data_IF_544091044183
#
_entry.id   IF_544091044183
#
_cell.length_a   1.000
_cell.length_b   1.000
_cell.length_c   1.000
_cell.angle_alpha   90.00
_cell.angle_beta   90.00
_cell.angle_gamma   90.00
#
_symmetry.space_group_name_H-M   'P 1'
#
loop_
_entity.id
_entity.type
_entity.pdbx_description
1 polymer ?
#
# COMPACT_ATOMS: atom_id res chain seq x y z
N UNK A 1 -20.48 -29.53 5.59
CA UNK A 1 -19.36 -28.65 4.75
C UNK A 1 -19.11 -27.50 4.28
N UNK A 2 -18.36 -26.30 4.94
CA UNK A 2 -18.56 -25.09 4.43
C UNK A 2 -17.54 -24.99 3.05
N UNK A 3 -17.68 -25.08 1.64
CA UNK A 3 -17.11 -25.21 0.42
C UNK A 3 -16.04 -23.62 0.90
N UNK A 4 -14.81 -24.12 0.61
CA UNK A 4 -13.60 -23.71 -0.03
C UNK A 4 -13.77 -22.57 -1.04
N UNK A 5 -14.77 -21.39 -0.74
CA UNK A 5 -14.24 -20.77 -2.04
C UNK A 5 -12.90 -20.62 -2.82
N UNK A 6 -12.95 -20.65 -3.82
CA UNK A 6 -11.83 -20.23 -4.63
C UNK A 6 -11.47 -18.71 -4.36
N UNK A 7 -10.15 -18.31 -4.65
CA UNK A 7 -9.83 -17.10 -4.69
C UNK A 7 -9.98 -15.98 -5.83
N UNK A 8 -10.08 -14.87 -5.77
CA UNK A 8 -10.48 -14.33 -7.51
C UNK A 8 -9.26 -14.61 -7.96
N UNK A 9 -7.82 -14.60 -7.57
CA UNK A 9 -6.40 -15.10 -8.07
C UNK A 9 -6.72 -16.30 -9.25
N UNK A 10 -7.44 -17.34 -8.26
CA UNK A 10 -7.54 -19.00 -8.91
C UNK A 10 -8.23 -18.95 -9.99
N UNK A 11 -9.26 -18.41 -10.02
CA UNK A 11 -10.80 -17.79 -11.58
C UNK A 11 -9.87 -17.27 -12.28
N UNK A 12 -8.92 -16.00 -12.15
CA UNK A 12 -8.36 -15.50 -13.46
C UNK A 12 -7.28 -17.06 -13.74
N UNK A 13 -6.49 -16.82 -13.12
CA UNK A 13 -5.32 -18.10 -13.56
C UNK A 13 -6.12 -19.57 -14.16
N UNK A 14 -7.05 -19.94 -13.61
CA UNK A 14 -8.43 -20.78 -14.89
C UNK A 14 -8.47 -20.19 -15.82
N UNK A 15 -9.21 -18.71 -15.93
CA UNK A 15 -9.47 -18.72 -17.25
C UNK A 15 -8.14 -17.94 -18.41
N UNK A 16 -7.01 -17.92 -17.95
CA UNK A 16 -5.73 -17.70 -18.33
C UNK A 16 -5.35 -19.31 -18.53
N UNK A 17 -5.59 -20.50 -17.76
CA UNK A 17 -5.14 -21.70 -18.60
C UNK A 17 -3.86 -21.71 -17.83
N UNK A 18 -3.40 -20.94 -16.70
CA UNK A 18 -1.87 -21.13 -16.00
C UNK A 18 -2.03 -22.16 -14.38
N UNK A 19 -3.56 -22.35 -14.16
CA UNK A 19 -3.45 -24.06 -13.39
C UNK A 19 -2.68 -25.20 -13.66
N UNK A 20 -2.31 -25.66 -12.45
CA UNK A 20 -1.61 -27.16 -12.47
C UNK A 20 -2.99 -28.01 -12.77
N UNK A 21 -2.87 -29.00 -13.71
CA UNK A 21 -3.67 -30.27 -14.20
C UNK A 21 -4.71 -30.78 -13.07
N UNK A 22 -3.93 -30.36 -11.96
CA UNK A 22 -5.26 -31.63 -10.74
C UNK A 22 -5.88 -30.10 -9.82
N UNK A 23 -5.03 -28.93 -9.94
CA UNK A 23 -5.72 -27.85 -8.91
C UNK A 23 -7.27 -27.52 -10.49
N UNK A 24 -6.76 -27.46 -12.02
CA UNK A 24 -8.00 -26.85 -12.49
C UNK A 24 -9.08 -27.95 -12.45
N UNK A 25 -8.95 -29.67 -11.96
CA UNK A 25 -9.97 -30.25 -12.09
C UNK A 25 -10.77 -30.29 -10.78
N UNK A 26 -10.38 -29.94 -9.80
CA UNK A 26 -10.48 -29.54 -8.64
C UNK A 26 -11.67 -28.04 -8.35
N UNK A 27 -11.63 -27.13 -9.86
CA UNK A 27 -11.81 -26.22 -9.65
C UNK A 27 -13.10 -26.27 -10.85
N UNK A 28 -12.82 -27.10 -11.78
CA UNK A 28 -13.87 -27.24 -12.55
C UNK A 28 -15.08 -27.97 -11.80
N UNK A 29 -15.26 -29.05 -11.18
CA UNK A 29 -15.88 -29.58 -9.87
C UNK A 29 -16.27 -28.61 -9.04
N UNK A 30 -15.79 -27.55 -8.89
CA UNK A 30 -16.31 -26.34 -7.73
C UNK A 30 -17.44 -25.94 -8.57
N UNK A 31 -16.96 -25.59 -9.57
CA UNK A 31 -17.64 -24.24 -10.88
C UNK A 31 -19.22 -25.07 -11.12
N UNK A 32 -19.32 -26.08 -11.25
CA UNK A 32 -20.29 -27.11 -11.55
C UNK A 32 -21.56 -27.33 -10.30
N UNK A 33 -20.83 -26.40 -9.31
CA UNK A 33 -21.86 -26.67 -8.28
C UNK A 33 -21.89 -25.16 -7.43
N UNK A 34 -20.92 -24.49 -7.62
CA UNK A 34 -21.25 -23.05 -7.46
C UNK A 34 -21.45 -21.73 -8.32
N UNK A 35 -22.71 -21.10 -8.28
CA UNK A 35 -23.38 -20.57 -9.17
C UNK A 35 -22.42 -18.95 -9.02
N UNK A 36 -22.07 -19.11 -7.60
CA UNK A 36 -21.40 -17.19 -7.44
C UNK A 36 -19.85 -17.33 -8.09
N UNK A 37 -18.86 -18.37 -7.92
CA UNK A 37 -18.17 -18.74 -9.01
C UNK A 37 -18.38 -18.75 -10.41
N UNK A 38 -19.42 -19.58 -11.00
CA UNK A 38 -19.40 -19.55 -12.30
C UNK A 38 -19.45 -18.26 -12.79
N UNK A 39 -20.10 -17.34 -11.93
CA UNK A 39 -20.69 -15.96 -12.89
C UNK A 39 -19.73 -15.33 -12.63
N UNK A 40 -18.44 -15.22 -11.76
CA UNK A 40 -17.26 -14.82 -11.82
C UNK A 40 -16.29 -14.92 -12.34
N UNK A 41 -16.45 -16.40 -13.11
CA UNK A 41 -15.55 -16.87 -14.19
C UNK A 41 -16.14 -15.90 -15.93
N UNK A 42 -17.63 -16.34 -15.46
CA UNK A 42 -18.23 -15.19 -16.60
C UNK A 42 -17.58 -13.91 -16.91
N UNK A 43 -17.67 -13.17 -15.98
CA UNK A 43 -17.51 -11.73 -15.70
C UNK A 43 -16.06 -11.76 -16.17
N UNK A 44 -15.32 -12.44 -15.78
CA UNK A 44 -13.44 -12.26 -16.10
C UNK A 44 -13.97 -12.50 -17.77
N UNK A 45 -14.52 -14.11 -18.13
CA UNK A 45 -14.20 -13.76 -19.59
C UNK A 45 -15.05 -13.22 -20.53
N UNK A 46 -15.63 -12.27 -20.13
CA UNK A 46 -16.58 -11.40 -20.90
C UNK A 46 -15.40 -9.75 -20.68
N UNK A 47 -14.75 -9.75 -19.88
CA UNK A 47 -14.08 -8.45 -19.48
C UNK A 47 -12.40 -9.12 -20.38
N UNK A 48 -12.08 -10.59 -20.65
CA UNK A 48 -10.97 -10.64 -21.39
C UNK A 48 -11.22 -10.71 -23.08
N UNK A 49 -12.82 -10.52 -23.78
CA UNK A 49 -13.62 -10.67 -24.77
C UNK A 49 -13.04 -9.68 -24.98
N UNK A 50 -13.98 -8.53 -23.98
CA UNK A 50 -13.85 -7.29 -24.68
C UNK A 50 -12.43 -6.28 -24.45
N UNK A 51 -11.56 -7.16 -24.08
CA UNK A 51 -10.26 -6.09 -24.13
C UNK A 51 -9.34 -7.19 -25.50
N UNK A 52 -9.55 -8.19 -25.92
CA UNK A 52 -9.20 -8.56 -27.15
C UNK A 52 -9.66 -8.14 -28.82
N UNK A 53 -10.90 -6.64 -28.16
CA UNK A 53 -11.44 -6.39 -29.38
C UNK A 53 -10.74 -4.90 -29.43
N UNK A 54 -9.85 -4.86 -28.34
CA UNK A 54 -9.76 -2.93 -28.32
C UNK A 54 -8.36 -2.98 -29.69
N UNK A 55 -8.45 -1.82 -30.20
CA UNK A 55 -7.14 -1.74 -31.06
C UNK A 55 -6.00 -1.66 -30.40
N UNK A 56 -5.29 -2.55 -30.98
CA UNK A 56 -3.98 -2.77 -30.46
C UNK A 56 -3.07 -1.85 -31.31
N UNK A 57 -2.22 -1.05 -30.82
CA UNK A 57 -1.30 0.39 -31.21
C UNK A 57 -0.11 -0.31 -31.00
N UNK A 58 0.19 -0.47 -32.49
CA UNK A 58 1.73 -1.21 -32.87
C UNK A 58 2.70 -0.47 -32.28
N UNK A 59 3.37 -1.57 -31.44
CA UNK A 59 4.57 -0.86 -30.75
C UNK A 59 5.68 -0.45 -31.60
N UNK A 60 6.41 0.79 -30.53
CA UNK A 60 7.37 1.17 -31.68
C UNK A 60 8.43 0.38 -31.97
N UNK A 61 9.32 0.62 -33.49
CA UNK A 61 9.91 -0.41 -33.74
C UNK A 61 11.51 -0.47 -33.38
N UNK A 62 11.61 0.41 -32.82
CA UNK A 62 12.84 -0.11 -32.06
C UNK A 62 12.94 -0.43 -30.40
N UNK A 63 11.36 -1.00 -30.17
CA UNK A 63 11.17 -0.99 -28.65
C UNK A 63 11.88 -2.53 -28.88
N UNK A 64 12.00 -3.57 -29.15
CA UNK A 64 12.79 -4.93 -29.39
C UNK A 64 14.13 -4.58 -29.27
N UNK A 65 14.43 -3.89 -29.33
CA UNK A 65 16.43 -3.34 -29.52
C UNK A 65 16.62 -2.70 -28.13
N UNK A 66 15.62 -2.21 -27.82
CA UNK A 66 15.74 -1.62 -26.23
C UNK A 66 15.74 -2.32 -25.22
N UNK A 67 14.41 -3.09 -25.48
CA UNK A 67 14.85 -4.22 -24.69
C UNK A 67 15.75 -5.39 -24.46
N UNK A 68 15.99 -5.51 -25.32
CA UNK A 68 17.67 -6.45 -25.70
C UNK A 68 18.53 -5.80 -25.10
N UNK A 69 18.79 -4.21 -25.34
CA UNK A 69 19.78 -3.41 -24.89
C UNK A 69 19.89 -3.66 -23.46
N UNK A 70 18.43 -3.38 -22.85
CA UNK A 70 18.28 -3.24 -21.10
C UNK A 70 18.41 -4.55 -20.53
N UNK A 71 18.09 -6.03 -20.98
CA UNK A 71 18.30 -7.45 -20.45
C UNK A 71 20.30 -7.62 -20.57
N UNK A 72 20.63 -6.91 -21.73
CA UNK A 72 22.02 -7.29 -21.84
C UNK A 72 22.88 -6.71 -21.03
N UNK A 73 22.23 -5.38 -20.15
CA UNK A 73 22.99 -4.40 -19.55
C UNK A 73 23.00 -5.04 -18.25
N UNK A 74 22.00 -5.55 -17.66
CA UNK A 74 21.49 -6.22 -16.79
C UNK A 74 22.36 -7.57 -16.80
N UNK A 75 23.03 -8.56 -17.68
CA UNK A 75 23.63 -9.33 -17.76
C UNK A 75 24.99 -9.10 -17.06
N UNK A 76 25.34 -7.81 -18.15
CA UNK A 76 26.58 -7.85 -17.78
C UNK A 76 27.03 -7.40 -16.34
N UNK A 77 25.89 -6.53 -15.99
CA UNK A 77 25.89 -6.12 -14.27
C UNK A 77 26.26 -7.34 -13.24
N UNK A 78 25.36 -8.36 -13.67
CA UNK A 78 25.62 -9.95 -13.28
C UNK A 78 27.28 -10.62 -13.16
N UNK A 79 27.30 -10.03 -14.69
CA UNK A 79 28.73 -11.29 -15.08
C UNK A 79 30.16 -10.52 -14.62
N UNK A 80 29.89 -9.48 -14.18
CA UNK A 80 31.38 -8.37 -13.53
C UNK A 80 31.88 -8.90 -12.36
N UNK A 81 32.07 -10.15 -12.01
CA UNK A 81 32.66 -10.78 -10.91
C UNK A 81 34.02 -11.36 -11.28
N UNK A 82 34.70 -9.99 -11.45
CA UNK A 82 36.52 -10.29 -11.79
C UNK A 82 36.81 -11.34 -11.06
N UNK A 83 38.24 -11.82 -11.43
CA UNK A 83 38.52 -12.99 -11.03
C UNK A 83 39.75 -12.46 -10.20
N UNK A 84 39.99 -11.45 -10.16
CA UNK A 84 40.90 -10.21 -9.20
C UNK A 84 40.26 -10.32 -7.79
N UNK A 85 39.16 -10.74 -7.12
CA UNK A 85 38.36 -10.38 -6.07
C UNK A 85 39.29 -11.64 -5.19
N UNK A 86 39.74 -12.98 -5.35
CA UNK A 86 40.59 -14.22 -4.84
C UNK A 86 41.62 -13.64 -3.74
N UNK A 87 42.19 -11.80 -3.97
CA UNK A 87 43.41 -12.05 -3.16
C UNK A 87 43.47 -10.30 -2.53
N UNK A 88 42.13 -9.68 -2.25
CA UNK A 88 41.70 -8.52 -1.24
C UNK A 88 40.44 -8.95 -0.64
N UNK A 89 40.46 -10.34 -0.12
CA UNK A 89 38.99 -10.27 0.66
C UNK A 89 39.39 -10.12 2.19
N UNK A 90 41.00 -9.48 2.80
CA UNK A 90 40.19 -9.57 4.41
C UNK A 90 39.85 -7.94 4.26
N UNK A 91 40.24 -6.88 3.35
CA UNK A 91 40.23 -5.36 3.54
C UNK A 91 38.70 -4.70 2.73
N UNK A 92 38.05 -5.80 1.81
CA UNK A 92 36.92 -5.75 1.32
C UNK A 92 35.88 -5.70 2.32
N UNK A 93 35.71 -6.85 3.74
CA UNK A 93 34.76 -7.07 4.06
C UNK A 93 34.76 -5.91 5.39
N UNK A 94 35.73 -5.43 5.36
CA UNK A 94 35.15 -4.57 6.60
C UNK A 94 34.77 -2.93 5.63
N UNK A 95 34.89 -3.04 4.77
CA UNK A 95 34.59 -1.60 3.93
C UNK A 95 33.23 -1.74 3.70
N UNK A 96 32.86 -2.79 3.09
CA UNK A 96 31.28 -3.31 2.90
C UNK A 96 30.64 -3.58 4.42
N UNK A 97 30.97 -4.27 5.54
CA UNK A 97 29.99 -4.01 6.80
C UNK A 97 30.24 -2.69 7.17
N UNK A 98 31.18 -1.53 6.89
CA UNK A 98 31.06 -0.31 7.36
C UNK A 98 29.75 0.08 6.09
N UNK A 99 29.80 -0.04 5.08
CA UNK A 99 29.05 0.12 4.28
C UNK A 99 27.41 -0.14 4.34
N UNK A 100 27.59 -1.06 4.58
CA UNK A 100 26.35 -1.93 5.54
C UNK A 100 25.46 -1.06 6.74
N UNK A 101 26.76 -0.57 7.68
CA UNK A 101 26.54 -0.22 8.76
C UNK A 101 26.23 1.49 8.38
N UNK A 102 27.01 2.10 7.53
CA UNK A 102 26.41 3.58 7.25
C UNK A 102 25.12 3.62 6.39
N UNK A 103 24.87 2.41 5.66
CA UNK A 103 23.54 2.35 4.87
C UNK A 103 22.39 2.20 6.27
N UNK A 104 22.65 1.49 6.71
CA UNK A 104 21.53 1.11 7.65
C UNK A 104 22.16 2.62 8.92
N UNK A 105 22.84 2.78 9.24
CA UNK A 105 23.09 4.69 10.19
C UNK A 105 22.63 6.04 8.76
N UNK A 106 22.75 5.39 7.83
CA UNK A 106 22.22 6.47 6.97
C UNK A 106 20.72 6.69 6.56
N UNK A 107 20.10 5.72 7.39
CA UNK A 107 18.36 5.96 6.85
C UNK A 107 18.38 6.71 8.14
N UNK A 108 18.97 7.94 7.50
CA UNK A 108 17.97 9.57 8.54
C UNK A 108 16.87 9.48 9.12
N UNK A 109 16.13 10.16 9.65
CA UNK A 109 14.69 10.31 10.26
C UNK A 109 13.99 10.25 9.18
N UNK A 110 13.20 8.91 8.98
CA UNK A 110 12.99 9.01 7.82
C UNK A 110 11.52 10.04 7.70
N UNK A 111 11.68 10.80 6.17
CA UNK A 111 10.51 12.05 5.97
C UNK A 111 9.11 11.44 6.14
N UNK A 112 8.81 10.85 7.03
CA UNK A 112 7.29 10.50 7.12
C UNK A 112 6.29 11.76 6.57
N UNK A 113 6.33 13.13 6.92
CA UNK A 113 5.76 13.65 6.23
C UNK A 113 5.62 13.95 4.89
N UNK A 114 6.95 13.70 4.28
CA UNK A 114 6.83 14.05 2.53
C UNK A 114 6.21 12.31 1.84
N UNK A 115 6.56 11.65 2.38
CA UNK A 115 5.73 10.54 2.13
C UNK A 115 4.45 9.85 2.35
N UNK A 116 3.73 10.38 3.27
CA UNK A 116 2.49 10.59 3.41
C UNK A 116 1.67 11.34 2.01
N UNK A 117 2.67 12.61 2.19
CA UNK A 117 1.88 13.40 1.47
C UNK A 117 2.13 12.60 -0.12
N UNK A 118 3.04 12.34 -0.55
CA UNK A 118 3.34 11.27 -2.21
C UNK A 118 2.29 10.07 -1.77
N UNK A 119 1.65 9.22 -1.14
CA UNK A 119 0.63 8.53 -1.28
C UNK A 119 -0.75 8.95 -1.00
N UNK A 120 -1.07 10.47 -0.72
CA UNK A 120 -1.82 11.14 -0.32
C UNK A 120 -2.07 11.70 -2.06
N UNK A 121 -1.12 12.60 -3.14
CA UNK A 121 -1.09 12.92 -3.95
C UNK A 121 -1.04 11.30 -4.96
N UNK A 122 -0.60 10.48 -4.37
CA UNK A 122 -0.93 9.34 -5.90
C UNK A 122 -2.19 8.90 -5.94
N UNK A 123 -2.72 8.56 -4.63
CA UNK A 123 -4.33 8.06 -4.35
C UNK A 123 -5.19 9.40 -5.02
N UNK A 124 -5.27 10.88 -4.96
CA UNK A 124 -5.89 11.77 -5.57
C UNK A 124 -5.14 11.73 -7.51
N UNK A 125 -4.54 11.26 -7.84
CA UNK A 125 -4.44 10.89 -9.08
C UNK A 125 -4.40 9.51 -9.81
N UNK A 126 -5.32 8.81 -9.17
CA UNK A 126 -5.88 7.42 -9.39
C UNK A 126 -4.13 6.42 -9.74
N UNK A 127 -3.24 7.08 -9.21
CA UNK A 127 -1.74 6.33 -9.47
C UNK A 127 -1.82 5.06 -8.03
N UNK A 128 -2.75 5.28 -7.00
CA UNK A 128 -2.68 4.07 -6.12
C UNK A 128 -3.96 3.89 -5.51
N UNK A 129 -4.19 2.71 -6.12
CA UNK A 129 -5.91 2.25 -5.82
C UNK A 129 -6.08 1.43 -4.50
N UNK A 130 -7.39 1.60 -4.17
CA UNK A 130 -7.60 0.68 -2.98
C UNK A 130 -8.22 -0.48 -3.42
N UNK A 131 -7.87 -1.67 -2.47
CA UNK A 131 -8.13 -3.18 -2.70
C UNK A 131 -9.14 -3.57 -2.33
N UNK A 132 -10.08 -2.76 -1.57
CA UNK A 132 -11.33 -2.63 -1.37
C UNK A 132 -11.64 -1.83 -1.42
N UNK A 133 -13.30 -1.58 -2.15
CA UNK A 133 -13.98 -0.36 -2.04
C UNK A 133 -15.43 -0.55 -0.51
N UNK A 134 -15.67 -0.26 0.50
CA UNK A 134 -16.51 -0.46 1.53
C UNK A 134 -16.58 0.71 2.19
N UNK A 135 -18.12 1.45 2.68
CA UNK A 135 -18.07 2.10 3.57
C UNK A 135 -18.55 1.19 5.42
N UNK A 136 -17.94 0.18 5.29
CA UNK A 136 -18.16 -0.68 6.23
C UNK A 136 -16.70 -0.79 7.11
N UNK A 137 -16.64 0.20 8.33
CA UNK A 137 -15.29 0.22 8.93
C UNK A 137 -14.88 -1.24 9.91
N UNK A 138 -16.08 -1.73 10.44
CA UNK A 138 -15.65 -2.93 11.09
C UNK A 138 -15.12 -4.53 9.59
N UNK A 139 -16.31 -3.84 8.18
CA UNK A 139 -15.47 -5.10 7.70
C UNK A 139 -14.09 -4.61 7.26
N UNK A 140 -13.70 -3.50 7.10
CA UNK A 140 -12.32 -3.09 6.93
C UNK A 140 -11.22 -3.50 8.07
N UNK A 141 -11.76 -3.05 9.08
CA UNK A 141 -10.71 -4.23 10.22
C UNK A 141 -10.48 -5.07 10.05
N UNK A 142 -11.61 -6.16 9.87
CA UNK A 142 -11.19 -7.45 9.93
C UNK A 142 -10.77 -8.05 8.26
N UNK A 143 -10.81 -6.93 7.55
CA UNK A 143 -9.76 -7.31 6.18
C UNK A 143 -8.56 -7.14 6.07
N UNK A 144 -7.98 -6.57 7.34
CA UNK A 144 -6.57 -5.96 7.81
C UNK A 144 -6.45 -7.26 8.08
N UNK A 145 -6.85 -7.68 9.34
CA UNK A 145 -6.73 -8.56 10.46
C UNK A 145 -6.36 -10.20 9.40
N UNK A 146 -6.85 -10.68 8.87
CA UNK A 146 -6.95 -11.43 7.43
C UNK A 146 -5.34 -11.46 6.69
N UNK A 147 -5.13 -10.04 6.74
CA UNK A 147 -3.75 -9.38 5.90
C UNK A 147 -2.61 -9.65 6.63
N UNK A 148 -2.58 -10.13 7.60
CA UNK A 148 -1.53 -10.32 8.89
C UNK A 148 -0.93 -9.25 8.97
N UNK A 149 -1.28 -8.15 9.31
CA UNK A 149 -0.69 -6.65 9.98
C UNK A 149 -0.72 -7.44 11.41
N UNK A 150 0.69 -6.99 11.82
CA UNK A 150 1.25 -6.85 13.10
C UNK A 150 0.46 -6.34 14.10
N UNK A 151 -0.37 -5.01 13.97
CA UNK A 151 -1.28 -4.46 14.64
C UNK A 151 -2.48 -4.39 14.27
N UNK A 152 -3.29 -4.25 15.50
CA UNK A 152 -4.94 -3.66 15.48
C UNK A 152 -4.83 -2.23 14.81
N UNK A 153 -5.69 -2.72 13.47
CA UNK A 153 -6.41 -1.33 12.72
C UNK A 153 -7.60 -0.86 13.43
N UNK A 154 -7.64 0.60 13.28
CA UNK A 154 -9.19 0.96 13.68
C UNK A 154 -9.50 1.84 12.93
N UNK A 155 -10.91 1.06 12.32
CA UNK A 155 -11.04 2.71 11.16
C UNK A 155 -11.86 3.74 11.42
N UNK A 156 -11.69 4.73 11.51
CA UNK A 156 -12.41 6.01 12.12
C UNK A 156 -14.00 6.03 11.72
N UNK A 157 -14.78 6.24 12.12
CA UNK A 157 -16.48 6.56 11.25
C UNK A 157 -16.29 8.32 11.81
N UNK A 158 -16.40 9.19 10.63
CA UNK A 158 -16.00 10.32 10.06
C UNK A 158 -17.47 11.16 9.22
N UNK A 159 -18.17 9.97 9.85
CA UNK A 159 -19.73 10.67 8.78
C UNK A 159 -20.01 11.79 9.83
N UNK A 160 -20.17 11.75 10.98
CA UNK A 160 -21.06 13.02 11.53
C UNK A 160 -19.72 13.97 11.15
N UNK A 161 -18.63 14.02 10.62
CA UNK A 161 -17.95 14.93 10.40
C UNK A 161 -17.71 15.48 8.95
N UNK A 162 -18.51 15.18 8.20
CA UNK A 162 -18.77 15.22 6.51
C UNK A 162 -17.73 14.16 5.57
N UNK A 163 -17.13 13.07 6.73
CA UNK A 163 -16.36 12.15 5.84
C UNK A 163 -16.80 10.75 5.38
N UNK A 164 -17.36 10.24 4.24
CA UNK A 164 -17.76 9.00 4.32
C UNK A 164 -16.33 8.26 3.53
N UNK A 165 -16.29 7.01 4.36
CA UNK A 165 -15.47 5.91 3.99
C UNK A 165 -15.41 5.45 2.84
N UNK A 166 -14.54 5.11 1.93
CA UNK A 166 -14.33 5.14 0.47
C UNK A 166 -13.73 3.58 0.68
N UNK A 167 -12.90 3.23 1.01
CA UNK A 167 -12.36 1.93 1.61
C UNK A 167 -10.63 2.08 1.55
N UNK A 168 -10.17 0.64 1.62
CA UNK A 168 -9.14 0.50 2.06
C UNK A 168 -7.92 -0.34 1.26
N UNK A 169 -6.22 -0.33 1.72
CA UNK A 169 -5.29 -0.93 1.46
C UNK A 169 -3.94 -1.72 2.29
N UNK A 170 -3.55 -2.66 1.92
CA UNK A 170 -2.82 -3.10 2.67
C UNK A 170 -1.76 -2.13 1.87
N UNK A 171 -0.97 -1.35 2.76
CA UNK A 171 0.26 -0.45 1.67
C UNK A 171 1.08 -0.41 2.59
N UNK A 172 2.44 -0.16 1.80
CA UNK A 172 3.62 -0.22 2.73
C UNK A 172 4.16 1.49 2.44
N UNK A 173 4.53 1.96 3.67
CA UNK A 173 4.42 3.35 3.76
C UNK A 173 6.13 3.27 3.98
N UNK A 174 7.24 3.99 3.34
CA UNK A 174 8.45 4.15 3.45
C UNK A 174 8.70 2.62 4.02
N UNK A 175 8.46 1.37 3.52
CA UNK A 175 9.03 0.19 3.45
C UNK A 175 8.38 -0.19 5.10
N UNK A 176 7.25 0.28 5.66
CA UNK A 176 6.80 -0.60 6.45
C UNK A 176 5.54 -1.06 6.53
N UNK A 177 4.98 -2.60 6.76
CA UNK A 177 3.47 -2.52 6.06
C UNK A 177 2.69 -1.41 7.08
N UNK A 178 1.77 -0.70 6.27
CA UNK A 178 0.52 -0.01 7.07
C UNK A 178 -0.87 -0.12 6.33
N UNK A 179 -1.69 0.06 7.35
CA UNK A 179 -3.44 0.26 6.73
C UNK A 179 -3.90 1.82 5.98
N UNK A 180 -3.95 1.61 5.00
CA UNK A 180 -3.90 2.76 4.28
C UNK A 180 -5.88 3.13 4.51
N UNK A 181 -6.60 3.90 4.69
CA UNK A 181 -8.21 3.88 4.40
C UNK A 181 -8.30 5.55 3.41
N UNK A 182 -8.99 5.24 2.89
CA UNK A 182 -9.63 6.59 2.06
C UNK A 182 -11.01 6.86 2.47
N UNK A 183 -11.21 8.13 2.27
CA UNK A 183 -12.33 8.35 2.69
C UNK A 183 -12.84 10.22 1.82
N UNK A 184 -14.09 10.21 1.46
CA UNK A 184 -14.33 11.48 0.79
C UNK A 184 -15.37 12.34 1.54
N UNK A 185 -15.25 13.57 1.66
CA UNK A 185 -15.67 14.81 1.73
C UNK A 185 -17.20 15.02 1.40
N UNK A 186 -18.03 15.69 2.28
CA UNK A 186 -19.32 16.42 1.20
C UNK A 186 -18.89 17.47 -0.01
N UNK A 187 -17.68 18.25 0.18
CA UNK A 187 -17.20 19.31 -0.55
C UNK A 187 -16.24 18.09 -1.51
N UNK A 188 -16.28 16.83 -1.87
CA UNK A 188 -15.49 15.95 -2.54
C UNK A 188 -14.45 16.26 -2.30
N UNK A 189 -13.74 16.46 -1.02
CA UNK A 189 -12.12 16.83 -0.55
C UNK A 189 -12.09 15.46 -0.39
N UNK A 190 -10.38 14.77 -0.50
CA UNK A 190 -9.69 13.55 0.31
C UNK A 190 -9.36 13.92 1.46
N UNK A 191 -9.85 12.67 2.31
CA UNK A 191 -8.70 12.53 3.39
C UNK A 191 -8.18 10.67 3.58
N UNK A 192 -7.08 11.32 3.39
CA UNK A 192 -6.09 9.51 3.65
C UNK A 192 -5.84 9.51 5.57
N UNK A 193 -5.87 8.35 5.74
CA UNK A 193 -5.68 7.88 6.88
C UNK A 193 -4.89 6.35 6.65
N UNK A 194 -3.66 6.65 7.51
CA UNK A 194 -3.00 6.00 7.29
C UNK A 194 -2.32 5.31 8.57
N UNK A 195 -2.03 3.74 9.29
CA UNK A 195 -2.01 3.52 10.64
C UNK A 195 -0.57 2.58 10.01
N UNK A 196 0.57 2.53 11.04
CA UNK A 196 1.41 1.65 11.13
C UNK A 196 2.00 1.49 12.64
N UNK A 197 2.61 -0.02 12.88
CA UNK A 197 3.41 -0.10 13.86
C UNK A 197 4.83 1.11 14.10
N UNK A 198 5.07 1.37 15.21
CA UNK A 198 5.82 2.54 15.84
C UNK A 198 6.01 2.77 17.24
N UNK A 199 6.65 3.48 17.60
CA UNK A 199 7.02 4.29 18.59
C UNK A 199 7.46 5.56 19.16
N UNK A 200 7.33 6.66 19.93
CA UNK A 200 7.09 7.66 20.06
C UNK A 200 8.81 8.66 19.62
N UNK A 201 9.40 7.60 19.28
CA UNK A 201 10.81 8.64 18.74
C UNK A 201 10.78 8.06 17.36
N UNK A 202 10.03 7.23 16.76
CA UNK A 202 9.94 7.32 15.09
C UNK A 202 9.14 8.44 14.77
N UNK A 203 8.36 9.46 15.83
CA UNK A 203 7.52 10.45 15.20
C UNK A 203 8.31 11.42 14.74
N UNK A 204 7.63 11.92 13.32
CA UNK A 204 8.97 12.86 12.60
C UNK A 204 9.01 14.02 13.50
N UNK A 205 10.34 14.13 13.47
CA UNK A 205 11.23 15.65 14.46
C UNK A 205 10.46 17.07 13.70
N UNK A 206 10.15 17.68 14.07
CA UNK A 206 10.08 19.02 13.84
C UNK A 206 8.45 19.14 13.81
N UNK A 207 7.84 20.01 12.93
CA UNK A 207 6.63 20.65 12.76
C UNK A 207 6.10 21.04 13.76
N UNK A 208 4.57 21.62 13.77
CA UNK A 208 4.21 22.11 15.18
C UNK A 208 3.33 21.00 16.11
N UNK A 209 4.20 21.09 17.70
CA UNK A 209 3.32 20.07 18.31
C UNK A 209 2.29 20.98 19.17
N UNK A 210 1.58 19.78 19.35
CA UNK A 210 0.12 19.98 20.08
C UNK A 210 -0.26 19.12 20.80
N UNK A 211 -0.53 19.39 22.23
CA UNK A 211 -1.41 17.98 23.10
C UNK A 211 -2.68 18.53 22.95
N UNK A 212 -3.92 17.37 23.31
CA UNK A 212 -4.86 17.31 23.52
C UNK A 212 -5.34 16.03 23.89
N UNK A 213 -5.75 16.03 25.35
CA UNK A 213 -6.46 15.15 26.11
C UNK A 213 -5.41 14.23 26.78
N UNK A 214 -4.14 14.64 26.69
CA UNK A 214 -2.94 13.94 27.04
C UNK A 214 -1.94 13.24 25.91
N UNK A 215 -2.50 13.35 24.63
CA UNK A 215 -1.96 12.83 23.33
C UNK A 215 -1.18 13.83 22.66
N UNK A 216 -0.05 13.75 22.45
CA UNK A 216 0.85 14.57 21.84
C UNK A 216 0.53 14.51 20.32
N UNK A 217 0.45 15.50 20.07
CA UNK A 217 0.44 15.60 17.72
C UNK A 217 1.14 16.47 17.43
N UNK A 218 1.62 15.85 16.23
CA UNK A 218 2.56 16.25 15.42
C UNK A 218 2.38 16.95 14.30
N UNK A 219 1.94 17.86 13.70
CA UNK A 219 1.21 18.74 12.16
C UNK A 219 2.15 19.61 11.61
N UNK A 220 2.39 18.71 10.37
CA UNK A 220 3.08 19.12 9.20
C UNK A 220 2.39 20.20 8.25
N UNK A 221 2.34 20.86 8.09
CA UNK A 221 1.86 21.85 6.79
C UNK A 221 2.71 22.01 5.90
N UNK A 222 2.71 21.31 4.12
CA UNK A 222 3.68 21.17 3.39
C UNK A 222 2.76 21.05 1.72
N UNK A 223 2.96 22.21 0.98
CA UNK A 223 2.84 21.75 -0.22
C UNK A 223 1.01 21.87 -0.37
N UNK A 224 0.19 22.41 0.05
CA UNK A 224 -1.09 22.46 0.47
C UNK A 224 -1.87 21.64 1.35
N UNK A 225 -0.90 20.41 2.00
CA UNK A 225 -1.62 19.58 2.40
C UNK A 225 -1.54 19.87 3.89
N UNK A 226 -2.24 19.10 4.44
CA UNK A 226 -2.00 19.08 6.41
C UNK A 226 -1.77 17.57 6.70
N UNK A 227 -0.64 16.94 7.46
CA UNK A 227 -0.56 15.91 7.81
C UNK A 227 -0.67 15.74 9.06
N UNK A 228 -1.41 14.84 10.14
CA UNK A 228 -1.19 15.22 11.29
C UNK A 228 -1.29 13.68 12.09
N UNK A 229 -0.30 13.70 12.70
CA UNK A 229 0.19 12.70 13.28
C UNK A 229 0.27 12.33 15.01
N UNK A 230 -0.15 11.20 15.32
CA UNK A 230 -0.22 10.69 16.82
C UNK A 230 0.33 9.13 17.28
N UNK A 231 -0.33 8.93 18.30
CA UNK A 231 0.28 7.70 18.71
C UNK A 231 -0.81 7.36 19.64
N UNK A 232 -1.29 5.76 19.23
CA UNK A 232 -2.31 4.93 19.99
C UNK A 232 -1.34 3.05 20.58
N UNK A 233 -1.39 3.64 21.58
CA UNK A 233 -0.54 2.59 22.01
C UNK A 233 1.17 2.68 21.06
N UNK A 234 0.99 1.36 20.52
CA UNK A 234 2.15 0.87 19.60
C UNK A 234 1.99 1.11 18.52
N UNK A 235 1.02 2.15 17.79
CA UNK A 235 0.46 2.20 16.41
C UNK A 235 0.57 4.07 16.37
N UNK A 236 1.35 4.40 15.38
CA UNK A 236 1.36 5.35 14.65
C UNK A 236 0.30 5.50 13.74
N UNK A 237 -1.16 6.98 13.92
CA UNK A 237 -2.00 7.40 12.85
C UNK A 237 -1.50 8.67 12.51
N UNK A 238 -1.48 8.25 11.04
CA UNK A 238 -1.26 9.94 10.79
C UNK A 238 -2.99 9.95 9.62
N UNK A 239 -3.60 11.35 9.88
CA UNK A 239 -4.29 12.28 8.76
C UNK A 239 -4.00 12.78 7.93
N UNK A 240 -3.66 12.80 6.59
CA UNK A 240 -3.52 13.75 5.36
C UNK A 240 -4.61 14.34 4.89
N UNK A 241 -4.69 15.69 4.17
CA UNK A 241 -5.63 16.01 3.41
C UNK A 241 -5.32 17.40 2.85
N UNK A 242 -6.12 17.82 1.46
CA UNK A 242 -5.95 19.33 1.55
C UNK A 242 -7.03 19.81 2.05
N UNK A 243 -7.72 19.87 2.89
CA UNK A 243 -8.61 20.82 3.30
C UNK A 243 -7.91 21.71 4.47
N UNK A 244 -8.79 22.51 5.16
CA UNK A 244 -7.80 23.60 5.69
C UNK A 244 -7.14 22.87 7.54
N UNK A 245 -5.79 23.35 7.09
CA UNK A 245 -5.25 22.54 8.07
C UNK A 245 -6.02 22.46 9.57
N UNK A 246 -6.63 23.46 9.96
CA UNK A 246 -7.14 23.39 11.56
C UNK A 246 -8.30 22.31 11.67
N UNK A 247 -9.15 22.25 10.16
CA UNK A 247 -9.99 21.48 9.92
C UNK A 247 -9.78 19.71 10.77
N UNK A 248 -8.37 19.58 9.83
CA UNK A 248 -7.73 18.15 9.66
C UNK A 248 -7.16 17.73 11.38
N UNK A 249 -6.77 19.01 12.11
CA UNK A 249 -6.33 18.81 13.30
C UNK A 249 -7.42 18.32 14.11
N UNK A 250 -8.67 19.07 14.11
CA UNK A 250 -9.85 18.51 14.85
C UNK A 250 -10.55 17.32 14.48
N UNK A 251 -10.34 17.00 13.15
CA UNK A 251 -11.20 15.58 12.88
C UNK A 251 -9.77 14.44 13.70
N UNK A 252 -8.38 14.56 13.97
CA UNK A 252 -7.42 14.15 14.93
C UNK A 252 -7.95 13.90 16.20
N UNK A 253 -8.01 15.29 16.87
CA UNK A 253 -8.35 15.38 17.98
C UNK A 253 -9.61 14.35 18.19
N UNK A 254 -10.79 14.23 17.46
CA UNK A 254 -12.44 13.97 17.87
C UNK A 254 -12.11 12.52 18.06
N UNK A 255 -11.19 11.68 17.12
CA UNK A 255 -10.92 10.71 16.61
C UNK A 255 -9.56 9.95 17.49
N UNK A 256 -8.71 10.52 18.20
CA UNK A 256 -7.55 10.03 18.53
C UNK A 256 -7.90 9.46 19.78
N UNK A 257 -7.89 8.10 20.62
CA UNK A 257 -7.62 7.17 21.42
C UNK A 257 -6.34 7.52 22.64
N UNK A 258 -6.27 7.52 23.84
CA UNK A 258 -5.16 7.45 24.63
C UNK A 258 -5.60 5.99 25.07
N UNK A 259 -4.39 4.81 24.66
CA UNK A 259 -4.76 3.69 25.51
C UNK A 259 -3.61 3.31 26.04
#
# INVERSE_FOLDING_TARGET
>A
MRGHHPLGEEIQDFADARLTPARREDLERHLATCPQCSRELERVRWAKQGTAHLPMHEPPPDLPARIAQALDNEDRRGSHASPLRRYLLPAAGVLAAAAAVVMLVSRGPRDLPSAVGRDFAAYGRAALSLDTASGDGPALERYFARRGLAFRTRVFDLGMMGYGLVGARVHQLDGRPSALFAYRGVDDRTLVCQMFEGSLDQLPQGGEAREHNGIEFRIFKEHGLTAVFWMEGSVVCVLVSDAPGEDVVQLAYAKAVKV
#
